data_IF_723612688976
#
_entry.id   IF_723612688976
#
_cell.length_a   1.000
_cell.length_b   1.000
_cell.length_c   1.000
_cell.angle_alpha   90.00
_cell.angle_beta   90.00
_cell.angle_gamma   90.00
#
_symmetry.space_group_name_H-M   'P 1'
#
loop_
_entity.id
_entity.type
_entity.pdbx_description
1 polymer ?
#
# COMPACT_ATOMS: atom_id res chain seq x y z
N UNK A 1 16.78 2.00 -9.94
CA UNK A 1 15.92 1.83 -10.54
C UNK A 1 14.98 3.11 -10.56
N UNK A 2 13.92 3.04 -11.76
CA UNK A 2 13.01 4.52 -11.97
C UNK A 2 12.48 4.53 -10.22
N UNK A 3 12.29 5.90 -9.53
CA UNK A 3 11.88 6.52 -8.73
C UNK A 3 9.80 6.03 -9.24
N UNK A 4 9.55 6.61 -10.01
CA UNK A 4 8.14 7.01 -10.27
C UNK A 4 8.24 6.00 -11.75
N UNK A 5 6.73 6.61 -11.85
CA UNK A 5 6.25 5.38 -13.31
C UNK A 5 4.91 5.88 -13.74
N UNK A 6 5.18 5.77 -15.25
CA UNK A 6 4.02 6.34 -15.89
C UNK A 6 2.81 5.13 -16.48
N UNK A 7 2.65 4.35 -15.45
CA UNK A 7 1.80 3.30 -15.55
C UNK A 7 1.23 2.87 -14.18
N UNK A 8 -0.08 2.77 -14.11
CA UNK A 8 -0.92 2.55 -12.98
C UNK A 8 -2.13 1.34 -12.73
N UNK A 9 -1.83 0.27 -12.58
CA UNK A 9 -3.17 -0.83 -12.21
C UNK A 9 -4.25 -0.04 -10.97
N UNK A 10 -5.17 0.10 -11.56
CA UNK A 10 -6.26 -0.10 -10.42
C UNK A 10 -7.33 -0.81 -10.49
N UNK A 11 -8.24 -0.91 -9.43
CA UNK A 11 -9.03 -2.06 -9.48
C UNK A 11 -10.19 -0.98 -9.13
N UNK A 12 -11.48 -1.21 -9.90
CA UNK A 12 -12.67 -0.60 -10.01
C UNK A 12 -13.56 -0.94 -8.89
N UNK A 13 -13.90 0.04 -7.91
CA UNK A 13 -14.88 -0.64 -6.75
C UNK A 13 -16.33 -1.30 -7.52
N UNK A 14 -16.82 -2.08 -6.88
CA UNK A 14 -17.76 -2.92 -6.93
C UNK A 14 -19.18 -3.06 -5.77
N UNK A 15 -18.68 -3.00 -4.89
CA UNK A 15 -19.84 -3.11 -3.13
C UNK A 15 -18.49 -2.16 -2.03
N UNK A 16 -18.11 -1.15 -2.69
CA UNK A 16 -16.90 -0.31 -1.82
C UNK A 16 -17.91 0.14 -0.49
N UNK A 17 -17.50 -0.17 0.61
CA UNK A 17 -17.89 0.17 1.57
C UNK A 17 -17.15 0.25 3.29
N UNK A 18 -17.45 0.16 4.20
CA UNK A 18 -16.63 0.07 5.65
C UNK A 18 -16.49 -1.51 5.36
N UNK A 19 -15.32 -2.21 5.86
CA UNK A 19 -14.78 -3.36 6.19
C UNK A 19 -15.16 -3.20 7.50
N UNK A 20 -15.46 -4.35 7.79
CA UNK A 20 -15.36 -4.76 9.30
C UNK A 20 -14.62 -5.65 9.96
N UNK A 21 -13.98 -6.57 9.09
CA UNK A 21 -12.73 -6.93 9.69
C UNK A 21 -11.29 -5.80 9.35
N UNK A 22 -11.51 -5.29 8.75
CA UNK A 22 -10.41 -4.30 8.71
C UNK A 22 -10.80 -3.26 9.76
N UNK A 23 -11.70 -2.77 10.21
CA UNK A 23 -12.19 -1.65 11.03
C UNK A 23 -11.98 -1.57 12.62
N UNK A 24 -11.13 -3.14 13.02
CA UNK A 24 -10.33 -3.15 13.99
C UNK A 24 -9.09 -2.59 14.53
N UNK A 25 -8.24 -1.93 13.12
CA UNK A 25 -6.95 -1.34 13.11
C UNK A 25 -7.04 -0.29 12.56
N UNK A 26 -8.29 -0.32 11.27
CA UNK A 26 -7.83 1.07 10.56
C UNK A 26 -9.56 2.03 11.02
N UNK A 27 -8.79 2.99 11.98
CA UNK A 27 -9.15 4.15 12.52
C UNK A 27 -9.93 5.10 11.56
N UNK A 28 -9.81 5.15 10.44
CA UNK A 28 -9.74 6.01 9.62
C UNK A 28 -11.37 6.08 8.86
N UNK A 29 -11.76 4.71 8.63
CA UNK A 29 -12.72 4.09 8.64
C UNK A 29 -14.13 4.91 9.47
N UNK A 30 -15.16 5.27 8.48
CA UNK A 30 -16.64 5.79 9.44
C UNK A 30 -17.55 5.24 8.30
N UNK A 31 -18.61 4.89 9.68
CA UNK A 31 -19.61 4.81 9.26
C UNK A 31 -20.80 6.11 8.78
N UNK A 32 -20.93 6.44 7.40
CA UNK A 32 -21.61 7.51 7.32
C UNK A 32 -23.39 7.56 7.46
N UNK A 33 -23.73 7.48 8.56
CA UNK A 33 -25.42 7.41 8.72
C UNK A 33 -26.33 7.61 8.08
N UNK A 34 -26.10 8.25 7.21
CA UNK A 34 -27.21 9.06 6.10
C UNK A 34 -26.71 8.58 4.67
N UNK A 35 -25.92 7.43 3.92
CA UNK A 35 -25.60 7.09 3.31
C UNK A 35 -26.05 5.78 3.11
N UNK A 36 -26.51 4.88 2.26
CA UNK A 36 -27.03 3.78 2.19
C UNK A 36 -25.40 2.79 1.36
N UNK A 37 -24.83 1.82 1.58
CA UNK A 37 -23.64 1.03 0.80
C UNK A 37 -23.72 1.63 -0.47
N UNK A 38 -24.98 1.26 -1.17
CA UNK A 38 -25.40 1.67 -2.63
C UNK A 38 -24.91 3.05 -2.95
N UNK A 39 -25.24 4.01 -2.46
CA UNK A 39 -25.01 5.35 -2.96
C UNK A 39 -23.31 5.89 -2.51
N UNK A 40 -22.78 4.92 -1.26
CA UNK A 40 -21.50 5.12 -1.05
C UNK A 40 -20.68 4.52 -2.30
N UNK A 41 -20.94 3.32 -2.44
CA UNK A 41 -20.47 3.19 -4.03
C UNK A 41 -20.52 3.47 -5.30
N UNK A 42 -21.92 4.34 -5.50
CA UNK A 42 -22.08 4.96 -6.52
C UNK A 42 -21.34 6.24 -6.59
N UNK A 43 -20.95 7.04 -5.14
CA UNK A 43 -19.57 8.02 -5.11
C UNK A 43 -18.67 7.26 -5.34
N UNK A 44 -18.18 6.70 -4.40
CA UNK A 44 -16.59 5.95 -5.09
C UNK A 44 -16.45 5.65 -6.43
N UNK A 45 -17.24 5.30 -7.22
CA UNK A 45 -16.94 4.81 -8.78
C UNK A 45 -16.76 6.10 -9.39
N UNK A 46 -17.57 7.48 -9.01
CA UNK A 46 -17.52 8.44 -9.54
C UNK A 46 -16.69 9.19 -9.58
N UNK A 47 -15.50 9.17 -7.86
CA UNK A 47 -14.75 10.10 -7.42
C UNK A 47 -13.31 9.04 -8.66
N UNK A 48 -13.20 7.67 -8.56
CA UNK A 48 -12.60 6.96 -8.95
C UNK A 48 -12.48 6.80 -10.61
N UNK A 49 -13.61 7.18 -11.42
CA UNK A 49 -13.45 7.14 -12.56
C UNK A 49 -13.23 8.90 -12.93
N UNK A 50 -13.45 10.14 -12.60
CA UNK A 50 -12.36 10.87 -12.08
C UNK A 50 -11.12 11.48 -11.81
N UNK A 51 -10.63 10.69 -11.44
CA UNK A 51 -9.12 10.45 -10.77
C UNK A 51 -8.47 9.85 -11.94
N UNK A 52 -9.21 8.26 -12.40
CA UNK A 52 -8.44 7.61 -13.89
C UNK A 52 -8.50 8.40 -14.77
N UNK A 53 -9.40 9.22 -15.00
CA UNK A 53 -9.59 10.19 -16.45
C UNK A 53 -8.60 11.62 -16.48
N UNK A 54 -8.22 11.94 -15.09
CA UNK A 54 -7.69 12.98 -14.68
C UNK A 54 -5.83 12.51 -14.57
N UNK A 55 -5.81 11.17 -14.95
CA UNK A 55 -4.31 10.38 -14.61
C UNK A 55 -4.26 10.45 -16.26
N UNK A 56 -4.98 9.87 -16.83
CA UNK A 56 -5.33 9.46 -17.81
C UNK A 56 -4.97 10.89 -18.79
N UNK A 57 -5.43 12.01 -18.40
CA UNK A 57 -5.61 13.39 -19.58
C UNK A 57 -3.90 14.10 -19.53
N UNK A 58 -3.32 13.43 -18.43
CA UNK A 58 -1.58 13.98 -18.14
C UNK A 58 -0.55 13.09 -18.73
N UNK A 59 -1.23 12.08 -19.16
CA UNK A 59 -0.16 11.08 -20.14
C UNK A 59 -0.12 9.62 -19.04
N UNK A 60 -0.69 9.51 -18.17
CA UNK A 60 -0.67 8.23 -17.67
C UNK A 60 -1.42 7.06 -18.24
N UNK A 61 -0.52 5.85 -18.34
CA UNK A 61 -0.94 4.34 -18.31
C UNK A 61 -2.15 4.18 -17.43
N UNK A 62 -3.20 4.05 -17.49
CA UNK A 62 -4.18 3.79 -16.66
C UNK A 62 -4.89 2.30 -16.87
N UNK A 63 -4.16 1.51 -16.31
CA UNK A 63 -5.28 0.05 -16.57
C UNK A 63 -5.75 -0.30 -15.46
N UNK A 64 -7.51 -0.41 -15.54
CA UNK A 64 -8.47 -0.13 -15.00
C UNK A 64 -9.07 -2.01 -15.05
N UNK A 65 -9.04 -2.57 -14.17
CA UNK A 65 -9.79 -4.03 -13.91
C UNK A 65 -11.22 -4.06 -12.73
N UNK A 66 -12.25 -4.14 -12.93
CA UNK A 66 -13.23 -4.17 -13.03
C UNK A 66 -13.06 -5.35 -11.36
N UNK A 67 -13.38 -5.19 -10.20
CA UNK A 67 -13.78 -6.10 -9.01
C UNK A 67 -14.93 -6.44 -8.95
N UNK A 68 -15.01 -7.84 -8.32
CA UNK A 68 -15.91 -9.01 -8.26
C UNK A 68 -16.83 -8.49 -7.01
N UNK A 69 -18.12 -8.89 -6.83
CA UNK A 69 -19.01 -9.22 -5.87
C UNK A 69 -18.82 -10.17 -5.38
N UNK A 70 -18.42 -11.01 -5.43
CA UNK A 70 -18.36 -12.67 -4.80
C UNK A 70 -16.36 -13.04 -5.69
N UNK A 71 -15.43 -13.34 -4.39
CA UNK A 71 -15.62 -12.61 -2.65
C UNK A 71 -16.43 -11.70 -2.21
N UNK A 72 -16.22 -11.15 -1.07
CA UNK A 72 -16.73 -10.16 -0.71
C UNK A 72 -15.85 -9.66 -0.12
N UNK A 73 -15.22 -8.50 -0.96
CA UNK A 73 -14.11 -8.01 -1.13
C UNK A 73 -14.16 -6.29 -0.67
N UNK A 74 -14.58 -5.65 -0.13
CA UNK A 74 -14.94 -4.01 0.07
C UNK A 74 -13.85 -3.34 -0.13
N UNK A 75 -12.90 -3.76 0.11
CA UNK A 75 -11.67 -3.19 0.11
C UNK A 75 -10.46 -3.34 -0.98
N UNK A 76 -10.79 -4.16 -2.36
CA UNK A 76 -10.36 -4.70 -3.10
C UNK A 76 -9.96 -4.05 -4.41
N UNK A 77 -10.68 -2.58 -4.17
CA UNK A 77 -9.92 -0.89 -5.00
C UNK A 77 -8.59 -0.96 -4.51
N UNK A 78 -7.70 -1.73 -3.44
CA UNK A 78 -6.36 -1.42 -3.18
C UNK A 78 -5.46 -1.98 -3.80
N UNK A 79 -5.21 -2.81 -4.34
CA UNK A 79 -4.30 -3.45 -5.04
C UNK A 79 -2.68 -3.58 -4.66
N UNK A 80 -2.72 -2.62 -4.14
CA UNK A 80 -1.10 -2.09 -3.34
C UNK A 80 -0.93 -2.79 -2.05
N UNK A 81 -1.87 -3.19 -1.32
CA UNK A 81 -1.70 -4.25 -0.63
C UNK A 81 -0.90 -5.77 -0.62
N UNK A 82 -1.74 -6.70 -1.72
CA UNK A 82 -1.70 -7.65 -1.69
C UNK A 82 -0.08 -7.82 -2.91
N UNK A 83 -0.55 -7.17 -3.88
CA UNK A 83 0.38 -6.87 -4.84
C UNK A 83 0.82 -5.71 -5.25
N UNK A 84 2.43 -6.41 -5.76
CA UNK A 84 3.65 -5.35 -6.22
C UNK A 84 4.35 -5.67 -7.39
N UNK A 85 4.65 -4.47 -8.27
CA UNK A 85 5.82 -4.48 -9.37
C UNK A 85 6.77 -4.15 -9.51
N UNK A 86 7.73 -4.88 -10.00
CA UNK A 86 9.35 -4.54 -9.87
C UNK A 86 9.85 -4.41 -11.00
N UNK A 87 11.17 -3.04 -11.65
CA UNK A 87 11.50 -3.09 -12.45
C UNK A 87 12.25 -3.76 -13.20
N UNK A 88 12.32 -5.01 -12.57
CA UNK A 88 12.95 -6.05 -13.00
C UNK A 88 12.45 -7.25 -13.36
N UNK A 89 11.11 -7.36 -13.10
CA UNK A 89 9.88 -8.14 -14.04
C UNK A 89 9.46 -8.86 -12.60
N UNK A 90 9.69 -8.75 -11.34
CA UNK A 90 9.65 -9.37 -10.32
C UNK A 90 7.95 -8.96 -9.85
N UNK A 91 7.29 -9.78 -8.88
CA UNK A 91 6.34 -9.78 -8.78
C UNK A 91 6.37 -9.88 -7.08
N UNK A 92 5.95 -9.32 -6.26
CA UNK A 92 5.66 -10.14 -4.95
C UNK A 92 4.12 -10.17 -4.58
N UNK A 93 3.83 -11.09 -3.82
CA UNK A 93 2.48 -11.44 -3.30
C UNK A 93 2.65 -11.30 -2.02
N UNK A 94 1.42 -10.40 -1.27
CA UNK A 94 1.64 -10.35 0.39
C UNK A 94 0.71 -10.92 1.16
N UNK A 95 1.21 -11.42 2.42
CA UNK A 95 -0.11 -11.41 3.45
C UNK A 95 -0.51 -10.37 3.85
N UNK A 96 -2.09 -10.89 4.02
CA UNK A 96 -2.98 -9.69 4.23
C UNK A 96 -3.37 -10.25 5.89
N UNK A 97 -3.54 -9.04 7.10
CA UNK A 97 -3.88 -9.29 8.03
C UNK A 97 -5.48 -9.77 8.24
N UNK A 98 -6.17 -8.82 7.57
CA UNK A 98 -8.03 -9.17 7.31
C UNK A 98 -8.06 -10.21 6.38
N UNK A 99 -8.59 -10.97 6.84
CA UNK A 99 -8.98 -12.70 6.10
C UNK A 99 -9.78 -12.29 4.85
N UNK A 100 -10.65 -11.73 5.01
CA UNK A 100 -11.68 -11.48 3.52
C UNK A 100 -10.89 -10.67 2.32
N UNK A 101 -9.71 -9.55 2.64
CA UNK A 101 -8.32 -9.08 1.87
C UNK A 101 -7.95 -9.95 1.38
N UNK A 102 -7.61 -11.32 1.91
CA UNK A 102 -6.49 -12.46 1.30
C UNK A 102 -7.28 -12.95 -0.01
N UNK A 103 -8.77 -12.60 0.13
CA UNK A 103 -9.43 -13.34 -1.41
C UNK A 103 -9.32 -11.93 -2.13
N UNK A 104 -8.81 -10.83 -2.21
CA UNK A 104 -8.47 -9.68 -3.17
C UNK A 104 -7.47 -10.38 -4.32
N UNK A 105 -6.57 -11.28 -3.35
CA UNK A 105 -5.37 -11.73 -4.80
C UNK A 105 -5.95 -12.37 -6.24
N UNK A 106 -5.68 -11.71 -7.28
CA UNK A 106 -6.46 -11.80 -8.35
C UNK A 106 -5.28 -12.47 -9.23
N UNK A 107 -4.59 -13.76 -9.92
CA UNK A 107 -3.83 -14.23 -10.86
C UNK A 107 -4.69 -13.68 -12.26
N UNK A 108 -5.50 -13.62 -12.30
CA UNK A 108 -6.08 -13.16 -13.53
C UNK A 108 -5.82 -11.79 -14.34
N UNK A 109 -5.24 -11.02 -12.85
CA UNK A 109 -4.48 -9.38 -13.12
C UNK A 109 -3.34 -10.23 -13.42
N UNK A 110 -2.46 -10.75 -13.51
CA UNK A 110 -0.89 -10.71 -14.20
C UNK A 110 -0.86 -11.08 -15.27
N UNK A 111 -2.02 -12.41 -15.56
CA UNK A 111 -2.50 -12.70 -17.10
C UNK A 111 -2.37 -11.64 -18.34
N UNK A 112 -3.27 -10.47 -17.69
CA UNK A 112 -3.85 -9.40 -17.93
C UNK A 112 -2.60 -8.15 -18.37
N UNK A 113 -1.79 -8.33 -17.30
CA UNK A 113 -0.83 -7.30 -17.51
C UNK A 113 0.40 -7.70 -18.63
N UNK A 114 0.75 -9.09 -18.54
CA UNK A 114 1.17 -9.58 -19.37
C UNK A 114 0.87 -9.67 -21.07
N UNK A 115 -0.05 -9.64 -21.33
CA UNK A 115 -1.42 -9.42 -22.45
C UNK A 115 -0.67 -7.89 -22.75
N UNK A 116 -0.64 -7.22 -21.79
CA UNK A 116 -0.70 -5.31 -22.12
C UNK A 116 1.18 -5.20 -22.40
N UNK A 117 1.74 -6.60 -22.65
CA UNK A 117 2.92 -5.87 -22.35
C UNK A 117 4.28 -5.60 -21.45
N UNK A 118 3.79 -5.96 -20.11
CA UNK A 118 4.41 -6.00 -18.89
C UNK A 118 5.15 -7.35 -18.50
N UNK A 119 6.37 -7.31 -18.34
CA UNK A 119 7.31 -8.91 -18.38
C UNK A 119 7.35 -8.73 -16.56
N UNK A 120 6.41 -10.21 -16.31
CA UNK A 120 6.73 -10.65 -15.07
C UNK A 120 7.49 -12.36 -15.38
N UNK A 121 8.64 -11.78 -14.96
CA UNK A 121 9.88 -13.07 -14.76
C UNK A 121 9.53 -14.14 -13.75
N UNK A 122 9.62 -13.44 -12.01
CA UNK A 122 9.61 -13.96 -11.02
C UNK A 122 8.45 -13.61 -10.18
N UNK A 123 7.97 -14.51 -9.81
CA UNK A 123 7.02 -14.65 -8.66
C UNK A 123 7.45 -14.69 -7.09
N UNK A 124 7.15 -13.67 -6.22
CA UNK A 124 8.03 -14.25 -4.45
C UNK A 124 6.81 -14.06 -3.97
N UNK A 125 6.20 -14.95 -3.36
CA UNK A 125 5.02 -15.18 -2.72
C UNK A 125 5.21 -15.49 -1.00
N UNK A 126 4.84 -14.35 -0.49
CA UNK A 126 4.69 -14.16 1.12
C UNK A 126 3.69 -14.36 1.65
N UNK A 127 2.65 -15.18 1.04
CA UNK A 127 1.23 -15.62 1.44
C UNK A 127 1.20 -16.50 2.69
N UNK A 128 2.05 -17.86 2.67
CA UNK A 128 2.04 -18.74 3.35
C UNK A 128 2.17 -17.93 4.82
N UNK A 129 2.96 -17.02 5.19
CA UNK A 129 3.02 -16.49 6.75
C UNK A 129 1.88 -16.28 7.34
N UNK A 130 0.78 -16.16 6.48
CA UNK A 130 -0.76 -15.89 6.79
C UNK A 130 -0.89 -17.45 7.67
N UNK A 131 -0.22 -18.29 7.53
CA UNK A 131 -0.32 -19.54 8.30
C UNK A 131 0.19 -19.20 10.15
N UNK A 132 1.09 -18.59 10.02
CA UNK A 132 1.71 -18.32 10.99
C UNK A 132 1.44 -16.06 11.86
N UNK A 133 0.08 -15.78 11.70
CA UNK A 133 -0.42 -14.93 11.51
C UNK A 133 0.68 -13.84 11.69
N UNK A 134 1.70 -14.01 10.74
CA UNK A 134 2.80 -12.89 9.91
C UNK A 134 2.45 -11.76 8.80
N UNK A 135 2.31 -10.96 9.08
CA UNK A 135 1.50 -10.05 7.77
C UNK A 135 2.39 -9.01 7.48
N UNK A 136 2.62 -8.26 5.80
CA UNK A 136 3.11 -7.55 5.46
C UNK A 136 2.23 -7.00 4.44
N UNK A 137 1.35 -5.74 4.66
CA UNK A 137 0.90 -5.53 3.24
C UNK A 137 0.95 -4.92 2.15
N UNK A 138 1.96 -5.01 1.56
CA UNK A 138 2.34 -4.99 0.60
C UNK A 138 2.79 -3.28 0.27
N UNK A 139 2.87 -2.27 -0.61
CA UNK A 139 3.43 -1.06 -0.57
C UNK A 139 1.97 -0.23 0.25
N UNK A 140 1.16 -0.70 1.02
CA UNK A 140 0.63 -0.10 1.73
C UNK A 140 2.01 0.35 3.32
N UNK A 141 2.21 -0.98 3.51
CA UNK A 141 3.44 -0.80 4.67
C UNK A 141 4.63 -0.74 3.87
N UNK A 142 5.41 -1.05 3.18
CA UNK A 142 6.33 -0.68 2.38
C UNK A 142 6.69 0.57 1.45
N UNK A 143 6.93 1.92 2.27
CA UNK A 143 7.05 2.92 1.17
C UNK A 143 8.40 2.91 0.49
N UNK A 144 8.80 2.66 -1.00
CA UNK A 144 9.99 2.06 -1.38
C UNK A 144 10.77 3.39 -1.43
N UNK A 145 12.23 3.77 -1.64
CA UNK A 145 12.89 4.40 -1.89
C UNK A 145 13.22 3.82 -3.16
N UNK A 146 13.10 3.51 -4.23
CA UNK A 146 13.56 2.61 -5.60
C UNK A 146 15.12 3.36 -6.20
N UNK A 147 15.34 4.28 -5.51
CA UNK A 147 16.88 4.85 -6.45
C UNK A 147 17.52 4.54 -5.11
N UNK A 148 17.61 4.71 -4.38
CA UNK A 148 18.37 5.02 -3.30
C UNK A 148 18.20 2.82 -2.71
N UNK A 149 17.64 2.39 -3.28
CA UNK A 149 17.52 1.41 -2.34
C UNK A 149 17.11 0.76 -1.14
N UNK A 150 16.11 1.25 -0.48
CA UNK A 150 15.45 1.54 0.65
C UNK A 150 14.26 1.47 0.88
N UNK A 151 13.63 0.56 1.81
CA UNK A 151 12.45 0.49 2.28
C UNK A 151 12.16 0.80 3.56
N UNK A 152 11.14 1.86 3.17
CA UNK A 152 10.68 2.34 4.94
C UNK A 152 9.86 1.91 5.42
N UNK A 153 9.33 1.49 6.63
CA UNK A 153 8.30 0.99 7.21
C UNK A 153 7.89 0.83 8.61
N UNK A 154 6.57 1.45 8.83
CA UNK A 154 6.21 1.86 10.45
C UNK A 154 5.70 -0.03 10.61
N UNK A 155 6.35 -0.03 11.38
CA UNK A 155 5.95 -1.72 12.10
C UNK A 155 4.25 -1.22 12.35
N UNK A 156 3.50 -2.74 12.65
CA UNK A 156 2.13 -2.14 12.98
C UNK A 156 1.43 -3.92 12.68
N UNK A 157 0.48 -4.02 12.68
CA UNK A 157 -0.49 -5.19 13.03
C UNK A 157 -0.53 -5.73 11.76
N UNK A 158 -0.12 -5.12 10.37
CA UNK A 158 0.06 -5.49 9.36
C UNK A 158 1.24 -4.88 8.44
N UNK A 159 2.35 -5.20 9.48
CA UNK A 159 3.80 -5.03 9.36
C UNK A 159 4.88 -5.74 10.26
N UNK A 160 5.11 -6.84 9.81
CA UNK A 160 6.26 -7.78 10.77
C UNK A 160 7.50 -7.44 10.38
N UNK A 161 8.23 -7.50 11.46
CA UNK A 161 9.91 -7.09 11.04
C UNK A 161 10.30 -7.79 10.48
N UNK A 162 10.09 -9.19 10.76
CA UNK A 162 11.01 -10.26 10.26
C UNK A 162 10.98 -10.40 8.76
N UNK A 163 9.28 -10.11 8.31
CA UNK A 163 8.81 -10.41 6.91
C UNK A 163 9.08 -9.43 6.31
N UNK A 164 9.31 -8.14 6.70
CA UNK A 164 10.27 -6.96 6.13
C UNK A 164 11.43 -7.34 5.84
N UNK A 165 12.17 -7.75 6.87
CA UNK A 165 13.58 -8.06 6.61
C UNK A 165 13.72 -9.07 5.49
N UNK A 166 13.00 -10.14 5.64
CA UNK A 166 13.24 -11.28 4.44
C UNK A 166 13.18 -10.56 3.07
N UNK A 167 12.18 -9.56 3.00
CA UNK A 167 11.43 -8.74 1.81
C UNK A 167 12.34 -7.89 1.65
N UNK A 168 13.45 -7.30 1.80
CA UNK A 168 14.54 -5.98 1.95
C UNK A 168 15.73 -7.39 1.51
N UNK A 169 15.63 -8.35 2.03
CA UNK A 169 16.58 -9.85 1.22
C UNK A 169 16.28 -9.90 -0.12
N UNK A 170 15.38 -10.50 -0.13
CA UNK A 170 14.45 -11.02 -1.45
C UNK A 170 14.88 -9.58 -2.53
N UNK A 171 14.11 -8.72 -2.02
CA UNK A 171 14.11 -7.52 -3.02
C UNK A 171 15.66 -6.40 -3.24
N UNK A 172 16.57 -6.37 -2.35
CA UNK A 172 17.88 -5.78 -2.31
C UNK A 172 17.55 -4.38 -2.17
N UNK A 173 16.65 -4.43 -0.63
CA UNK A 173 16.54 -3.51 0.13
C UNK A 173 17.45 -3.39 1.31
N UNK A 174 17.77 -2.08 1.72
CA UNK A 174 18.49 -1.69 2.89
C UNK A 174 17.21 -1.24 4.03
N UNK A 175 16.31 -2.01 4.85
CA UNK A 175 15.06 -1.56 5.55
C UNK A 175 15.36 -0.41 6.42
N UNK A 176 14.93 0.50 6.43
CA UNK A 176 14.51 1.71 7.21
C UNK A 176 12.99 1.00 8.25
N UNK A 177 12.83 0.59 9.59
CA UNK A 177 12.09 0.24 10.30
C UNK A 177 11.63 1.00 11.81
N UNK A 178 10.89 1.81 11.69
CA UNK A 178 10.56 2.39 13.03
C UNK A 178 8.94 2.15 13.27
N UNK A 179 8.62 2.68 14.80
CA UNK A 179 6.89 2.65 15.08
C UNK A 179 6.61 4.35 14.66
N UNK A 180 5.53 4.10 14.27
CA UNK A 180 4.31 5.27 13.90
C UNK A 180 2.70 5.00 14.55
N UNK A 181 2.41 6.36 15.32
CA UNK A 181 1.15 6.33 15.60
C UNK A 181 0.45 7.87 15.82
N UNK A 182 -0.79 7.49 15.66
CA UNK A 182 -1.58 8.32 15.23
C UNK A 182 -2.78 8.76 16.31
N UNK A 183 -3.63 9.61 16.88
CA UNK A 183 -4.13 10.17 17.66
C UNK A 183 -5.80 9.38 17.88
N UNK A 184 -6.66 8.62 18.49
CA UNK A 184 -7.99 7.86 18.78
C UNK A 184 -8.39 8.45 19.78
N UNK A 185 -9.19 9.36 19.83
CA UNK A 185 -9.67 9.40 21.35
C UNK A 185 -8.48 10.39 22.14
N UNK A 186 -7.91 9.85 23.21
CA UNK A 186 -7.18 10.03 24.08
C UNK A 186 -5.89 9.14 24.09
N UNK A 187 -5.84 8.15 23.36
CA UNK A 187 -4.86 7.31 23.03
C UNK A 187 -4.12 7.47 21.72
N UNK A 188 -2.41 7.24 22.10
CA UNK A 188 -1.60 6.77 20.61
C UNK A 188 -1.95 5.37 20.44
N UNK A 189 -2.08 5.02 18.72
CA UNK A 189 -2.44 3.53 18.24
C UNK A 189 -1.35 3.57 17.27
N UNK A 190 -0.77 2.86 16.76
CA UNK A 190 -0.33 2.69 15.55
C UNK A 190 -1.18 2.64 14.59
N UNK A 191 -0.41 3.49 13.62
CA UNK A 191 -0.78 3.75 11.89
C UNK A 191 -0.60 2.57 11.49
N UNK A 192 -1.42 2.27 10.65
CA UNK A 192 -1.72 0.73 10.62
C UNK A 192 -0.61 0.53 9.01
N UNK A 193 -0.39 1.30 8.16
CA UNK A 193 0.14 1.52 6.60
C UNK A 193 1.09 2.79 6.78
N UNK A 194 2.80 2.65 6.94
CA UNK A 194 3.09 3.60 6.15
C UNK A 194 3.15 4.89 5.73
N UNK A 195 2.28 4.05 4.21
CA UNK A 195 2.05 5.15 2.67
C UNK A 195 0.87 6.47 3.45
N UNK A 196 0.16 5.91 4.46
CA UNK A 196 -0.46 6.78 5.29
C UNK A 196 0.43 8.23 5.94
N UNK A 197 1.04 8.23 5.94
CA UNK A 197 1.93 9.07 7.07
C UNK A 197 2.89 9.61 5.89
N UNK A 198 3.69 8.96 4.77
CA UNK A 198 4.42 9.47 3.85
C UNK A 198 4.50 8.97 2.90
N UNK A 199 4.92 9.71 1.71
CA UNK A 199 5.67 9.48 0.14
C UNK A 199 6.81 10.10 -0.06
N UNK A 200 7.64 8.70 -0.87
CA UNK A 200 8.49 9.17 -1.85
C UNK A 200 8.48 9.48 -3.18
N UNK A 201 8.87 11.02 -3.79
CA UNK A 201 9.12 11.32 -5.29
C UNK A 201 10.59 11.43 -5.18
N UNK A 202 11.37 11.29 -6.40
CA UNK A 202 12.32 11.21 -6.88
C UNK A 202 13.42 12.30 -5.58
N UNK A 203 12.93 13.38 -6.00
CA UNK A 203 13.51 15.07 -5.00
C UNK A 203 13.45 15.23 -3.91
N UNK A 204 12.01 14.53 -3.58
CA UNK A 204 11.19 14.88 -2.33
C UNK A 204 10.85 13.94 -1.40
N UNK A 205 10.70 13.76 -0.28
CA UNK A 205 9.43 12.64 0.58
C UNK A 205 8.59 13.60 1.45
N UNK A 206 7.46 13.62 1.13
CA UNK A 206 6.43 14.24 2.42
C UNK A 206 6.08 13.24 3.70
N UNK A 207 6.05 13.64 5.21
CA UNK A 207 6.22 12.87 5.85
C UNK A 207 5.77 13.59 7.21
N UNK A 208 4.53 13.22 7.36
CA UNK A 208 4.43 13.40 9.15
C UNK A 208 5.28 12.72 10.19
N UNK A 209 6.23 13.70 10.08
CA UNK A 209 7.36 13.34 11.43
C UNK A 209 6.83 12.82 12.51
N UNK A 210 5.79 14.09 13.20
CA UNK A 210 5.30 13.73 14.47
C UNK A 210 4.46 12.36 14.61
N UNK A 211 4.24 11.62 13.57
CA UNK A 211 3.56 10.52 13.85
C UNK A 211 4.97 9.76 14.63
N UNK A 212 5.70 9.70 14.58
CA UNK A 212 6.85 8.72 14.97
C UNK A 212 7.42 9.34 16.50
N UNK A 213 6.87 8.94 17.70
CA UNK A 213 7.14 9.16 19.07
C UNK A 213 8.46 9.41 19.43
N UNK A 214 8.94 7.96 18.87
CA UNK A 214 10.63 8.06 20.09
C UNK A 214 11.71 8.99 18.70
N UNK A 215 12.14 9.98 19.33
CA UNK A 215 13.26 10.66 18.86
C UNK A 215 13.96 10.22 17.83
N UNK A 216 14.78 9.28 18.76
CA UNK A 216 15.68 8.01 17.93
C UNK A 216 15.26 8.17 16.42
N UNK A 217 14.05 6.90 16.36
CA UNK A 217 13.44 6.70 15.32
C UNK A 217 13.59 7.86 13.97
N UNK A 218 12.50 8.61 15.01
CA UNK A 218 12.42 10.30 14.02
C UNK A 218 13.79 10.18 13.50
N UNK A 219 14.54 10.79 14.23
CA UNK A 219 15.84 11.66 13.98
C UNK A 219 16.60 10.77 12.62
N UNK A 220 16.42 9.14 12.91
CA UNK A 220 16.52 8.09 11.92
C UNK A 220 16.30 8.39 10.45
N UNK A 221 14.76 8.17 10.67
CA UNK A 221 14.25 8.46 9.09
C UNK A 221 14.17 9.64 8.68
N UNK A 222 14.24 10.74 9.11
CA UNK A 222 14.52 11.78 8.34
C UNK A 222 16.48 12.34 7.68
N UNK A 223 16.93 11.43 8.63
CA UNK A 223 18.72 11.68 8.33
C UNK A 223 18.71 10.59 7.37
N UNK A 224 18.68 9.43 7.05
CA UNK A 224 18.00 8.47 5.65
C UNK A 224 17.62 9.20 4.23
N UNK A 225 16.42 10.37 4.93
CA UNK A 225 15.96 11.03 3.51
C UNK A 225 16.79 12.10 3.13
N UNK A 226 17.40 12.96 4.49
CA UNK A 226 18.62 13.75 3.83
C UNK A 226 19.61 13.19 3.84
N UNK A 227 20.35 12.11 3.86
CA UNK A 227 21.15 11.63 3.03
C UNK A 227 21.38 11.20 1.72
N UNK A 228 20.15 10.76 1.23
CA UNK A 228 19.67 10.18 -0.07
C UNK A 228 19.39 11.76 -0.87
N UNK A 229 19.57 12.99 -0.30
CA UNK A 229 19.25 14.31 -1.14
C UNK A 229 17.57 14.49 -1.50
N UNK A 230 16.89 13.85 -0.78
CA UNK A 230 15.16 14.16 -0.67
C UNK A 230 15.42 15.15 0.25
N UNK A 231 14.41 16.52 -0.45
CA UNK A 231 13.71 17.39 0.09
C UNK A 231 12.42 16.99 1.04
N UNK A 232 12.91 17.61 2.33
CA UNK A 232 11.99 16.32 3.39
C UNK A 232 10.89 17.71 3.75
N UNK A 233 9.68 17.12 3.23
CA UNK A 233 8.28 18.08 3.30
C UNK A 233 7.53 17.73 4.75
N UNK A 234 7.27 18.31 5.60
CA UNK A 234 6.81 18.10 6.58
C UNK A 234 5.04 18.39 6.97
#
# INVERSE_FOLDING_TARGET
MRQITDSILMIRPVAFRMNEQTAVNNYYQKVLDTLSPETVNEKAQQEFDAFADKLRSVGVNVIVVDSTTDPDTPDSIFPNNWVSFHENGDVALYPMFAENRRMERREDILDLLEDKGFNIENIVDYTSAEEDNIFLEGTGSLVLDRQNHKAYCALSPRADEELVIEYCEDFEYTPVIFEAFQTVGKERKQIYHTNVMMCIGETFAVICADCIDDKKERKMVLQNLKDDGKEIIL
#
